data_IF_689112022778
#
_entry.id   IF_689112022778
#
_cell.length_a   1.000
_cell.length_b   1.000
_cell.length_c   1.000
_cell.angle_alpha   90.00
_cell.angle_beta   90.00
_cell.angle_gamma   90.00
#
_symmetry.space_group_name_H-M   'P 1'
#
loop_
_entity.id
_entity.type
_entity.pdbx_description
1 polymer ?
#
# COMPACT_ATOMS: atom_id res chain seq x y z
N UNK A 1 35.45 -3.73 -67.53
CA UNK A 1 35.10 -5.14 -67.40
C UNK A 1 36.02 -5.72 -66.13
N UNK A 2 35.46 -6.43 -65.57
CA UNK A 2 35.78 -7.20 -63.97
C UNK A 2 35.34 -6.40 -62.84
N UNK A 3 34.06 -6.61 -62.26
CA UNK A 3 34.20 -7.25 -61.05
C UNK A 3 34.92 -6.43 -60.07
N UNK A 4 34.49 -7.05 -58.08
CA UNK A 4 33.68 -7.93 -57.48
C UNK A 4 32.75 -7.18 -56.70
N UNK A 5 31.99 -8.19 -56.45
CA UNK A 5 31.32 -7.96 -54.75
C UNK A 5 31.60 -7.76 -53.50
N UNK A 6 30.13 -7.39 -52.35
CA UNK A 6 30.57 -7.53 -51.18
C UNK A 6 29.73 -6.13 -50.80
N UNK A 7 29.23 -6.11 -49.30
CA UNK A 7 29.06 -7.15 -48.21
C UNK A 7 27.36 -6.28 -47.87
N UNK A 8 26.70 -7.32 -46.83
CA UNK A 8 26.03 -6.71 -46.21
C UNK A 8 25.99 -6.25 -44.42
N UNK A 9 25.30 -5.12 -44.42
CA UNK A 9 24.70 -4.55 -42.87
C UNK A 9 23.61 -4.08 -42.71
N UNK A 10 22.47 -4.80 -42.16
CA UNK A 10 21.36 -4.44 -41.61
C UNK A 10 21.75 -3.92 -40.19
N UNK A 11 21.67 -2.44 -39.64
CA UNK A 11 21.51 -1.47 -38.74
C UNK A 11 20.17 -2.16 -38.04
N UNK A 12 20.15 -2.61 -37.16
CA UNK A 12 19.54 -3.31 -35.87
C UNK A 12 19.76 -1.94 -34.68
N UNK A 13 18.93 -0.58 -35.00
CA UNK A 13 19.03 0.71 -34.10
C UNK A 13 17.62 0.23 -33.31
N UNK A 14 18.33 -0.68 -31.78
CA UNK A 14 16.80 -0.51 -31.10
C UNK A 14 17.28 0.09 -30.09
N UNK A 15 17.16 1.21 -30.00
CA UNK A 15 17.39 2.26 -28.87
C UNK A 15 16.17 2.16 -27.83
N UNK A 16 16.40 1.81 -26.44
CA UNK A 16 15.00 2.04 -25.91
C UNK A 16 14.23 3.33 -26.16
N UNK A 17 13.70 3.18 -26.01
CA UNK A 17 12.42 4.64 -25.73
C UNK A 17 12.27 5.07 -24.77
N UNK A 18 13.34 5.29 -23.90
CA UNK A 18 13.52 6.10 -22.62
C UNK A 18 12.45 7.42 -22.50
N UNK A 19 11.32 7.34 -21.70
CA UNK A 19 10.26 8.44 -21.57
C UNK A 19 11.32 9.44 -21.67
N UNK A 20 11.30 11.35 -22.16
CA UNK A 20 11.61 12.18 -21.26
C UNK A 20 11.20 12.33 -19.80
N UNK A 21 12.41 12.46 -19.22
CA UNK A 21 12.46 12.85 -17.68
C UNK A 21 12.30 14.54 -17.50
N UNK A 22 11.10 14.70 -17.78
CA UNK A 22 10.36 15.91 -17.37
C UNK A 22 11.18 15.89 -15.58
N UNK A 23 11.55 16.86 -14.84
CA UNK A 23 11.89 16.92 -13.69
C UNK A 23 10.86 16.98 -12.30
N UNK A 24 10.79 15.82 -11.32
CA UNK A 24 9.42 15.53 -10.92
C UNK A 24 10.04 17.07 -9.87
N UNK A 25 8.62 17.77 -9.60
CA UNK A 25 8.98 18.72 -8.22
C UNK A 25 8.73 18.27 -7.29
N UNK A 26 8.58 16.70 -6.79
CA UNK A 26 8.39 16.39 -5.20
C UNK A 26 9.02 15.03 -5.38
N UNK A 27 9.48 15.03 -4.02
CA UNK A 27 9.85 13.36 -4.12
C UNK A 27 9.07 12.39 -4.69
N UNK A 28 9.79 11.33 -5.07
CA UNK A 28 8.83 10.02 -5.12
C UNK A 28 8.57 9.52 -3.39
N UNK A 29 6.92 8.53 -3.60
CA UNK A 29 6.59 7.99 -2.25
C UNK A 29 5.69 6.78 -2.51
N UNK A 30 5.50 6.27 -1.69
CA UNK A 30 4.71 5.26 -1.60
C UNK A 30 3.76 5.27 -2.32
N UNK A 31 3.03 6.15 -2.73
CA UNK A 31 1.74 6.37 -3.52
C UNK A 31 2.12 6.08 -4.69
N UNK A 32 3.50 6.36 -5.59
CA UNK A 32 3.59 6.51 -6.54
C UNK A 32 3.43 4.73 -7.44
N UNK A 33 3.15 5.15 -8.58
CA UNK A 33 2.62 3.73 -9.90
C UNK A 33 3.91 3.24 -10.07
N UNK A 34 5.46 3.47 -9.98
CA UNK A 34 6.18 2.82 -9.91
C UNK A 34 7.22 3.75 -8.53
N UNK A 35 7.85 2.59 -7.66
CA UNK A 35 8.65 2.35 -6.52
C UNK A 35 10.13 3.19 -6.85
N UNK A 36 10.85 3.44 -5.92
CA UNK A 36 11.74 3.56 -6.38
C UNK A 36 12.37 2.77 -5.79
N UNK A 37 14.04 1.67 -6.45
CA UNK A 37 14.58 0.80 -5.67
C UNK A 37 14.14 1.07 -3.76
N UNK A 38 14.68 2.09 -3.09
CA UNK A 38 14.39 2.15 -1.51
C UNK A 38 12.76 1.55 -1.17
N UNK A 39 11.88 2.17 -1.69
CA UNK A 39 10.50 1.70 -1.65
C UNK A 39 10.26 0.27 -1.68
N UNK A 40 10.65 -0.40 -2.72
CA UNK A 40 11.22 -1.75 -3.23
C UNK A 40 11.45 -2.57 -2.10
N UNK A 41 12.66 -2.15 -1.81
CA UNK A 41 13.64 -3.12 -0.61
C UNK A 41 13.05 -2.55 0.89
N UNK A 42 12.33 -1.26 0.99
CA UNK A 42 11.40 -1.26 2.33
C UNK A 42 10.08 -2.49 2.28
N UNK A 43 9.57 -2.66 1.10
CA UNK A 43 8.77 -3.71 0.93
C UNK A 43 9.11 -5.03 1.19
N UNK A 44 10.24 -5.07 0.41
CA UNK A 44 10.68 -6.39 0.90
C UNK A 44 11.11 -6.44 1.60
N UNK A 45 11.98 -5.89 2.71
CA UNK A 45 12.19 -6.35 4.30
C UNK A 45 11.00 -6.25 5.28
N UNK A 46 9.45 -5.59 5.00
CA UNK A 46 8.80 -5.49 5.86
C UNK A 46 7.99 -6.80 5.27
N UNK A 47 7.60 -7.09 4.21
CA UNK A 47 6.77 -9.00 3.71
C UNK A 47 7.90 -9.96 4.38
N UNK A 48 9.12 -9.89 4.27
CA UNK A 48 9.99 -11.26 5.26
C UNK A 48 9.89 -10.74 6.50
N UNK A 49 10.04 -9.67 7.28
CA UNK A 49 9.37 -9.78 8.89
C UNK A 49 7.91 -9.89 9.06
N UNK A 50 6.93 -10.00 8.41
CA UNK A 50 5.81 -10.25 8.86
C UNK A 50 5.43 -11.94 8.77
N UNK A 51 6.03 -12.62 7.84
CA UNK A 51 6.90 -13.79 7.26
C UNK A 51 7.20 -14.59 8.42
N UNK A 52 8.15 -14.23 8.85
CA UNK A 52 8.90 -14.92 10.18
C UNK A 52 8.74 -14.19 11.29
N UNK A 53 7.61 -12.82 11.63
CA UNK A 53 6.88 -12.77 12.74
C UNK A 53 5.65 -13.95 12.94
N UNK A 54 5.37 -14.54 11.78
CA UNK A 54 4.05 -15.23 11.44
C UNK A 54 4.55 -16.61 11.87
N UNK A 55 5.39 -16.75 11.95
CA UNK A 55 6.39 -18.23 11.81
C UNK A 55 6.39 -18.61 13.24
N UNK A 56 6.72 -17.37 13.87
CA UNK A 56 7.46 -17.08 15.09
C UNK A 56 6.15 -17.13 16.22
N UNK A 57 4.97 -16.64 15.88
CA UNK A 57 3.79 -16.57 16.47
C UNK A 57 2.91 -18.01 16.29
N UNK A 58 3.53 -19.13 15.13
CA UNK A 58 2.69 -20.28 15.09
C UNK A 58 3.81 -21.21 15.79
N UNK A 59 4.69 -20.64 15.69
CA UNK A 59 5.54 -22.10 16.53
C UNK A 59 5.22 -21.86 18.41
N UNK A 60 4.94 -20.88 18.44
CA UNK A 60 4.27 -20.68 20.28
C UNK A 60 2.93 -20.88 20.56
N UNK A 61 2.29 -21.41 19.12
CA UNK A 61 0.68 -22.01 19.79
C UNK A 61 0.00 -20.92 19.41
N UNK A 62 0.26 -19.25 19.04
CA UNK A 62 -1.24 -18.75 18.57
C UNK A 62 -1.05 -18.42 17.18
N UNK A 63 -1.48 -17.73 17.05
CA UNK A 63 -2.07 -17.10 15.56
C UNK A 63 -1.85 -15.50 15.34
N UNK A 64 -1.18 -15.38 14.12
CA UNK A 64 -1.29 -13.94 13.86
C UNK A 64 -2.15 -13.27 12.99
N UNK A 65 -2.51 -11.97 13.75
CA UNK A 65 -3.47 -11.23 12.37
C UNK A 65 -3.44 -10.51 12.38
N UNK A 66 -3.33 -9.12 11.23
CA UNK A 66 -2.85 -7.85 11.00
C UNK A 66 -3.69 -6.97 11.16
N UNK A 67 -3.55 -5.85 11.54
CA UNK A 67 -5.00 -4.58 11.48
C UNK A 67 -4.03 -3.46 10.81
N UNK A 68 -4.67 -3.00 9.50
CA UNK A 68 -3.65 -2.17 8.52
C UNK A 68 -4.78 -0.92 9.31
N UNK A 69 -3.98 0.43 9.79
CA UNK A 69 -4.55 1.61 10.42
C UNK A 69 -4.22 2.47 9.18
N UNK A 70 -5.45 2.90 8.92
CA UNK A 70 -4.91 4.04 7.97
C UNK A 70 -4.52 5.55 8.08
N UNK A 71 -3.73 6.32 7.71
CA UNK A 71 -3.40 7.92 8.31
C UNK A 71 -4.36 8.78 7.72
N UNK A 72 -4.76 9.75 8.57
CA UNK A 72 -5.66 10.64 8.22
C UNK A 72 -5.54 11.55 6.75
N UNK A 73 -4.79 11.33 6.32
CA UNK A 73 -5.30 11.70 4.79
C UNK A 73 -6.08 11.04 4.24
N UNK A 74 -6.15 9.60 3.84
CA UNK A 74 -6.57 8.54 3.58
C UNK A 74 -8.32 8.52 4.05
N UNK A 75 -8.19 9.21 4.71
CA UNK A 75 -9.87 9.55 6.00
C UNK A 75 -10.82 10.49 4.99
N UNK A 76 -9.82 11.69 5.14
CA UNK A 76 -10.23 13.10 4.54
C UNK A 76 -11.30 12.96 3.14
N UNK A 77 -12.48 12.67 3.18
CA UNK A 77 -13.25 13.30 2.17
C UNK A 77 -12.75 13.87 0.58
N UNK A 78 -12.23 13.01 -0.45
CA UNK A 78 -12.13 14.22 -1.65
C UNK A 78 -12.75 15.60 -1.95
N UNK A 79 -12.44 16.27 -2.23
CA UNK A 79 -13.14 17.76 -2.66
C UNK A 79 -13.13 17.76 -4.40
N UNK A 80 -14.77 18.11 -4.53
CA UNK A 80 -15.36 17.55 -5.69
C UNK A 80 -14.62 17.37 -6.85
N UNK A 81 -14.40 16.46 -7.59
CA UNK A 81 -13.54 15.94 -8.58
C UNK A 81 -12.33 15.46 -7.96
N UNK A 82 -11.58 15.32 -6.80
CA UNK A 82 -10.33 14.47 -6.57
C UNK A 82 -10.96 13.56 -6.49
N UNK A 83 -9.66 12.24 -6.40
CA UNK A 83 -9.04 11.15 -5.55
C UNK A 83 -9.00 11.40 -4.25
N UNK A 84 -9.57 10.28 -3.70
CA UNK A 84 -9.33 9.52 -2.53
C UNK A 84 -7.49 9.89 -2.42
N UNK A 85 -6.78 10.45 -0.86
CA UNK A 85 -5.71 10.30 -0.75
C UNK A 85 -4.88 8.45 -1.18
N UNK A 86 -4.00 7.91 -1.25
CA UNK A 86 -3.43 6.97 -2.00
C UNK A 86 -3.79 5.47 -0.57
N UNK A 87 -4.35 4.57 -2.01
CA UNK A 87 -4.70 3.25 -1.60
C UNK A 87 -4.08 2.09 -1.09
N UNK A 88 -3.14 2.60 -2.48
CA UNK A 88 -1.91 1.47 -3.25
C UNK A 88 -0.86 0.85 -1.84
N UNK A 89 -0.96 1.75 -0.84
CA UNK A 89 -0.20 1.10 0.44
C UNK A 89 -0.99 0.05 1.13
N UNK A 90 -1.81 0.20 1.05
CA UNK A 90 -3.55 -0.93 1.74
C UNK A 90 -3.52 -1.92 0.59
N UNK A 91 -3.37 -1.74 -0.50
CA UNK A 91 -3.60 -2.90 -1.67
C UNK A 91 -2.51 -3.51 -1.68
N UNK A 92 -1.28 -2.81 -1.59
CA UNK A 92 0.13 -3.86 -0.99
C UNK A 92 0.20 -4.63 -0.27
N UNK A 93 -0.17 -4.10 0.95
CA UNK A 93 -0.25 -5.33 1.71
C UNK A 93 -1.28 -6.16 1.79
N UNK A 94 -2.40 -5.79 1.73
CA UNK A 94 -3.81 -7.06 1.48
C UNK A 94 -3.50 -8.03 0.65
N UNK A 95 -2.49 -7.21 -0.39
CA UNK A 95 -2.60 -8.42 -1.98
C UNK A 95 -1.48 -9.35 -0.83
N UNK A 96 -0.43 -8.79 -0.25
CA UNK A 96 0.92 -9.68 -0.03
C UNK A 96 0.05 -10.65 1.69
N UNK A 97 -0.97 -10.33 1.84
CA UNK A 97 -1.73 -10.79 3.24
C UNK A 97 -2.83 -11.96 2.71
N UNK A 98 -3.06 -11.83 1.72
CA UNK A 98 -3.83 -12.63 1.07
C UNK A 98 -3.13 -13.67 0.36
N UNK A 99 -2.32 -13.04 -0.28
CA UNK A 99 -1.18 -14.50 -1.05
C UNK A 99 -0.34 -15.25 -0.17
N UNK A 100 -0.51 -14.73 1.24
CA UNK A 100 0.42 -15.81 2.45
C UNK A 100 -0.88 -16.63 2.92
N UNK A 101 -2.01 -15.92 2.99
CA UNK A 101 -3.10 -16.25 3.71
C UNK A 101 -2.97 -16.01 4.94
N UNK A 102 -2.47 -14.53 5.69
CA UNK A 102 -2.71 -14.60 7.01
C UNK A 102 -3.73 -13.51 6.94
N UNK A 103 -4.44 -13.70 8.18
CA UNK A 103 -5.64 -12.72 7.97
C UNK A 103 -5.55 -11.61 8.78
N UNK A 104 -6.00 -10.11 7.43
CA UNK A 104 -6.13 -9.31 8.34
C UNK A 104 -7.38 -8.61 8.14
N UNK A 105 -7.66 -7.18 8.92
CA UNK A 105 -8.17 -6.23 9.06
C UNK A 105 -7.71 -4.90 7.95
N UNK A 106 -8.29 -4.74 7.21
CA UNK A 106 -7.68 -3.20 6.53
C UNK A 106 -9.04 -2.00 7.12
N UNK A 107 -8.64 -1.26 8.38
CA UNK A 107 -9.54 0.08 8.39
C UNK A 107 -10.21 1.42 7.61
N UNK A 108 -9.32 1.03 6.68
CA UNK A 108 -9.73 2.01 6.02
C UNK A 108 -11.14 2.11 4.93
N UNK A 109 -11.88 1.30 4.81
CA UNK A 109 -12.87 1.14 4.31
C UNK A 109 -14.04 2.00 5.02
N UNK A 110 -13.63 1.66 6.74
CA UNK A 110 -14.57 1.79 7.77
C UNK A 110 -14.40 3.02 8.17
N UNK A 111 -13.17 3.71 8.15
CA UNK A 111 -13.33 4.98 8.45
C UNK A 111 -13.33 5.83 7.14
N UNK A 112 -13.17 5.37 5.63
CA UNK A 112 -13.93 6.33 4.63
C UNK A 112 -15.14 6.39 4.79
N UNK A 113 -16.12 5.14 5.42
CA UNK A 113 -17.36 5.09 5.38
C UNK A 113 -17.58 6.24 6.46
N UNK A 114 -17.64 6.34 7.76
CA UNK A 114 -17.38 7.06 9.06
C UNK A 114 -17.68 8.50 8.22
N UNK A 115 -16.61 9.00 8.01
CA UNK A 115 -16.75 10.76 6.80
C UNK A 115 -17.51 11.25 7.03
N UNK A 116 -18.44 10.45 5.92
CA UNK A 116 -19.23 10.98 5.18
C UNK A 116 -20.58 11.62 6.67
N UNK A 117 -20.82 10.82 7.43
CA UNK A 117 -21.98 10.29 8.26
C UNK A 117 -22.05 11.48 9.53
N UNK A 118 -20.90 12.60 9.95
CA UNK A 118 -21.60 13.32 11.01
C UNK A 118 -20.49 13.84 11.80
N UNK A 119 -19.60 15.05 11.64
CA UNK A 119 -19.17 15.59 12.19
C UNK A 119 -18.04 15.27 13.34
N UNK A 120 -18.06 13.81 13.80
CA UNK A 120 -16.66 13.59 14.93
C UNK A 120 -15.72 13.52 13.61
N UNK A 121 -14.27 13.52 14.12
CA UNK A 121 -13.38 13.58 13.54
C UNK A 121 -12.68 11.94 13.83
N UNK A 122 -12.20 11.51 13.16
CA UNK A 122 -11.65 10.05 13.88
C UNK A 122 -10.35 10.75 14.21
N UNK A 123 -9.81 11.29 13.88
CA UNK A 123 -8.23 11.62 14.04
C UNK A 123 -8.47 13.61 14.49
N UNK A 124 -7.45 13.90 15.31
CA UNK A 124 -7.08 15.30 15.71
C UNK A 124 -7.02 16.14 14.53
N UNK A 125 -7.23 17.53 14.79
CA UNK A 125 -6.76 18.02 13.15
C UNK A 125 -5.34 18.25 13.32
N UNK A 126 -4.59 18.45 14.20
CA UNK A 126 -3.09 18.59 14.35
C UNK A 126 -2.33 17.49 14.95
N UNK A 127 -2.52 16.12 15.16
CA UNK A 127 -2.29 15.31 15.69
C UNK A 127 -2.61 14.11 14.56
N UNK A 128 -1.64 13.13 14.22
CA UNK A 128 -1.64 11.67 13.27
C UNK A 128 -2.04 10.53 14.59
N UNK A 129 -2.70 11.12 15.96
CA UNK A 129 -3.37 10.09 16.64
C UNK A 129 -4.95 10.14 16.23
N UNK A 130 -5.48 9.12 16.58
CA UNK A 130 -7.28 8.78 16.56
C UNK A 130 -7.68 9.86 17.88
N UNK A 131 -8.66 10.34 17.35
CA UNK A 131 -9.97 10.99 18.65
C UNK A 131 -10.31 9.72 19.71
N UNK A 132 -10.48 10.17 20.51
CA UNK A 132 -11.45 8.46 21.64
C UNK A 132 -12.48 8.11 20.40
N UNK A 133 -13.39 9.21 19.39
CA UNK A 133 -14.42 8.41 18.27
C UNK A 133 -13.51 6.99 17.62
N UNK A 134 -12.54 7.77 17.20
CA UNK A 134 -11.52 6.70 16.27
C UNK A 134 -11.10 5.62 16.74
N UNK A 135 -10.82 5.92 17.67
CA UNK A 135 -10.17 4.59 18.79
C UNK A 135 -11.55 3.64 19.37
N UNK A 136 -13.00 4.23 19.37
CA UNK A 136 -14.10 3.62 19.61
C UNK A 136 -14.64 2.91 18.10
N UNK A 137 -14.24 3.44 16.87
CA UNK A 137 -14.87 2.47 15.96
C UNK A 137 -13.49 1.65 14.91
N UNK A 138 -12.25 1.82 15.54
CA UNK A 138 -11.18 0.99 15.15
C UNK A 138 -11.28 -0.53 16.44
N UNK A 139 -11.76 -0.01 17.84
CA UNK A 139 -11.93 -1.34 18.45
C UNK A 139 -13.32 -1.88 18.07
N UNK A 140 -14.29 -1.33 17.44
CA UNK A 140 -15.58 -2.00 17.25
C UNK A 140 -15.04 -2.79 15.81
N UNK A 141 -14.35 -2.67 14.78
CA UNK A 141 -14.01 -3.25 13.81
C UNK A 141 -12.75 -4.48 14.13
N UNK A 142 -12.57 -4.12 15.40
CA UNK A 142 -11.10 -5.19 15.44
C UNK A 142 -11.79 -6.35 16.34
N UNK A 143 -13.48 -6.13 16.95
CA UNK A 143 -13.90 -6.96 17.93
C UNK A 143 -14.76 -7.91 17.44
N UNK A 144 -15.17 -7.24 16.25
CA UNK A 144 -16.01 -8.04 15.07
C UNK A 144 -14.80 -9.35 14.29
N UNK A 145 -13.81 -8.94 13.71
CA UNK A 145 -12.60 -9.59 13.33
C UNK A 145 -12.39 -10.16 13.90
N UNK A 146 -11.79 -9.82 15.47
CA UNK A 146 -11.32 -11.04 16.60
C UNK A 146 -12.28 -12.33 16.83
N UNK A 147 -13.67 -11.57 16.73
CA UNK A 147 -15.02 -12.71 16.96
C UNK A 147 -15.14 -13.51 15.44
N UNK A 148 -14.95 -13.40 14.51
CA UNK A 148 -14.74 -14.34 13.00
C UNK A 148 -13.52 -15.35 13.24
N UNK A 149 -12.46 -14.95 13.86
CA UNK A 149 -11.22 -15.54 14.08
C UNK A 149 -11.04 -15.78 15.80
N UNK A 150 -11.81 -16.48 16.49
CA UNK A 150 -11.96 -16.87 17.69
C UNK A 150 -12.50 -18.01 17.58
N UNK A 151 -11.97 -19.83 17.61
CA UNK A 151 -12.82 -20.86 18.25
C UNK A 151 -13.51 -20.89 19.38
#
# INVERSE_FOLDING_TARGET
GQVDSGDTAVSTNNTPNTPPTVPRTSPVTICDAVYTPEIEEAWDITKALIQELRSEVEANGAQLLVVSIPTLAQTIPPADGTSWYCSRPNEELNTFLDEEGIPYLDLLPAFQAYSPEGGKLLYYERDFHMTASGHKEAGRQIGSFLSEHLD
#
